data_IF_746575766260
#
_entry.id   IF_746575766260
#
_cell.length_a   1.000
_cell.length_b   1.000
_cell.length_c   1.000
_cell.angle_alpha   90.00
_cell.angle_beta   90.00
_cell.angle_gamma   90.00
#
_symmetry.space_group_name_H-M   'P 1'
#
loop_
_entity.id
_entity.type
_entity.pdbx_description
1 polymer ?
#
# COMPACT_ATOMS: atom_id res chain seq x y z
N UNK A 1 70.01 -44.21 -78.13
CA UNK A 1 70.25 -43.11 -78.54
C UNK A 1 68.43 -42.81 -78.72
N UNK A 2 67.59 -41.49 -77.79
CA UNK A 2 66.80 -40.86 -77.30
C UNK A 2 65.46 -41.79 -77.79
N UNK A 3 64.47 -41.48 -76.68
CA UNK A 3 64.22 -40.84 -75.79
C UNK A 3 63.02 -40.53 -76.89
N UNK A 4 61.38 -40.20 -76.35
CA UNK A 4 60.64 -39.40 -77.18
C UNK A 4 59.25 -40.38 -77.80
N UNK A 5 58.02 -40.03 -77.93
CA UNK A 5 56.92 -39.47 -76.96
C UNK A 5 55.32 -39.72 -77.95
N UNK A 6 54.46 -39.74 -77.14
CA UNK A 6 53.06 -39.26 -77.63
C UNK A 6 52.18 -39.77 -76.25
N UNK A 7 51.20 -38.96 -75.37
CA UNK A 7 50.84 -37.87 -75.46
C UNK A 7 49.61 -38.23 -76.22
N UNK A 8 48.37 -38.91 -75.51
CA UNK A 8 46.86 -38.07 -75.14
C UNK A 8 45.86 -38.96 -74.12
N UNK A 9 45.43 -38.87 -73.12
CA UNK A 9 44.41 -39.39 -72.63
C UNK A 9 43.30 -38.12 -71.87
N UNK A 10 42.92 -37.45 -72.06
CA UNK A 10 41.84 -36.93 -71.24
C UNK A 10 40.67 -37.51 -71.39
N UNK A 11 40.39 -38.13 -69.61
CA UNK A 11 38.77 -37.97 -69.59
C UNK A 11 38.86 -37.64 -67.97
N UNK A 12 37.97 -37.13 -68.09
CA UNK A 12 37.02 -37.49 -66.54
C UNK A 12 37.73 -36.90 -64.86
N UNK A 13 36.61 -35.77 -64.80
CA UNK A 13 35.86 -35.42 -63.88
C UNK A 13 36.27 -35.65 -62.49
N UNK A 14 36.37 -34.29 -61.99
CA UNK A 14 36.27 -34.10 -60.30
C UNK A 14 36.38 -32.53 -59.69
N UNK A 15 34.69 -32.41 -59.47
CA UNK A 15 34.20 -31.33 -58.94
C UNK A 15 34.80 -31.38 -57.35
N UNK A 16 35.75 -30.46 -57.36
CA UNK A 16 36.02 -29.87 -55.69
C UNK A 16 36.78 -29.05 -55.54
N UNK A 17 36.52 -27.94 -55.81
CA UNK A 17 36.42 -26.31 -54.79
C UNK A 17 35.85 -26.09 -53.64
N UNK A 18 35.31 -26.60 -52.72
CA UNK A 18 34.73 -26.67 -51.55
C UNK A 18 35.77 -25.78 -50.47
N UNK A 19 35.62 -24.45 -51.04
CA UNK A 19 36.15 -23.19 -50.11
C UNK A 19 35.80 -23.03 -49.15
N UNK A 20 36.29 -23.91 -48.04
CA UNK A 20 35.61 -23.53 -46.79
C UNK A 20 35.52 -22.03 -46.01
N UNK A 21 34.68 -21.80 -46.34
CA UNK A 21 33.89 -20.18 -45.66
C UNK A 21 33.70 -20.35 -44.38
N UNK A 22 34.47 -20.69 -43.14
CA UNK A 22 34.03 -20.86 -42.07
C UNK A 22 33.53 -19.22 -41.31
N UNK A 23 32.73 -19.00 -41.54
CA UNK A 23 32.23 -17.63 -40.88
C UNK A 23 31.73 -17.81 -39.76
N UNK A 24 33.00 -17.42 -38.45
CA UNK A 24 32.63 -17.24 -37.37
C UNK A 24 31.54 -16.47 -36.90
N UNK A 25 30.72 -17.28 -36.38
CA UNK A 25 29.20 -16.63 -35.78
C UNK A 25 29.70 -16.06 -34.85
N UNK A 26 29.70 -14.36 -34.96
CA UNK A 26 30.02 -14.08 -33.22
C UNK A 26 28.55 -14.49 -33.19
N UNK A 27 28.35 -14.40 -30.95
CA UNK A 27 27.08 -14.53 -30.80
C UNK A 27 26.72 -13.63 -30.34
N UNK A 28 26.07 -12.67 -31.56
CA UNK A 28 25.66 -11.47 -31.07
C UNK A 28 24.59 -11.25 -30.17
N UNK A 29 24.85 -12.02 -28.90
CA UNK A 29 23.09 -12.59 -27.76
C UNK A 29 23.61 -11.60 -26.62
N UNK A 30 24.45 -10.74 -26.38
CA UNK A 30 24.00 -10.17 -24.97
C UNK A 30 23.49 -8.52 -25.03
N UNK A 31 22.05 -8.68 -25.52
CA UNK A 31 21.05 -7.78 -26.10
C UNK A 31 20.35 -8.08 -25.60
N UNK A 32 19.38 -9.49 -24.89
CA UNK A 32 18.38 -9.53 -24.18
C UNK A 32 18.04 -9.06 -22.76
N UNK A 33 17.19 -7.82 -22.89
CA UNK A 33 17.53 -7.07 -21.79
C UNK A 33 17.21 -7.53 -20.24
N UNK A 34 17.94 -7.96 -19.81
CA UNK A 34 18.20 -7.84 -18.44
C UNK A 34 17.43 -6.23 -17.32
N UNK A 35 16.45 -6.38 -17.12
CA UNK A 35 15.85 -4.68 -16.16
C UNK A 35 17.11 -4.30 -15.24
N UNK A 36 17.52 -2.84 -15.73
CA UNK A 36 18.25 -2.50 -15.28
C UNK A 36 17.84 -1.89 -13.84
N UNK A 37 18.99 -2.81 -12.96
CA UNK A 37 19.37 -2.02 -11.59
C UNK A 37 20.72 -1.72 -11.25
N UNK A 38 20.64 -0.42 -11.44
CA UNK A 38 22.11 0.51 -11.68
C UNK A 38 22.78 0.04 -10.54
N UNK A 39 22.07 0.27 -8.94
CA UNK A 39 22.59 -0.37 -8.04
C UNK A 39 22.85 -1.70 -7.38
N UNK A 40 21.58 -2.49 -7.93
CA UNK A 40 22.33 -3.58 -7.78
C UNK A 40 20.97 -4.16 -6.39
N UNK A 41 20.13 -3.25 -6.43
CA UNK A 41 19.05 -3.24 -5.23
C UNK A 41 18.76 -4.47 -4.15
N UNK A 42 17.75 -5.26 -5.53
CA UNK A 42 17.39 -6.40 -5.42
C UNK A 42 18.03 -7.35 -4.54
N UNK A 43 19.72 -7.69 -5.55
CA UNK A 43 20.58 -8.18 -4.60
C UNK A 43 21.05 -8.00 -3.53
N UNK A 44 21.23 -6.68 -3.07
CA UNK A 44 21.67 -6.26 -1.65
C UNK A 44 20.50 -6.51 -0.44
N UNK A 45 19.44 -6.38 -0.53
CA UNK A 45 18.34 -6.36 0.13
C UNK A 45 17.89 -8.05 0.32
N UNK A 46 18.02 -9.10 -0.30
CA UNK A 46 17.95 -10.45 -0.32
C UNK A 46 18.91 -10.77 0.91
N UNK A 47 18.39 -11.20 1.82
CA UNK A 47 19.40 -11.95 2.97
C UNK A 47 20.34 -10.97 3.63
N UNK A 48 19.80 -9.26 3.73
CA UNK A 48 20.82 -8.03 4.00
C UNK A 48 19.09 -7.53 4.06
N UNK A 49 19.07 -5.91 4.49
CA UNK A 49 18.29 -4.52 5.02
C UNK A 49 17.25 -4.64 4.12
N UNK A 50 16.27 -4.18 4.00
CA UNK A 50 15.42 -3.38 3.68
C UNK A 50 14.88 -2.38 4.26
N UNK A 51 15.81 -0.94 3.66
CA UNK A 51 15.02 0.48 4.10
C UNK A 51 13.74 1.22 3.85
N UNK A 52 12.58 1.19 4.43
CA UNK A 52 11.87 1.86 4.34
C UNK A 52 11.40 2.95 5.18
N UNK A 53 10.98 4.11 3.72
CA UNK A 53 10.40 5.05 4.38
C UNK A 53 8.73 5.37 4.33
N UNK A 54 8.43 5.94 5.53
CA UNK A 54 6.80 5.58 6.48
C UNK A 54 6.52 7.19 6.49
N UNK A 55 5.83 7.58 6.36
CA UNK A 55 4.44 8.81 7.09
C UNK A 55 3.59 8.04 7.01
N UNK A 56 2.71 8.76 8.45
CA UNK A 56 1.50 8.23 9.29
C UNK A 56 0.53 8.53 8.15
N UNK A 57 -0.53 7.71 7.56
CA UNK A 57 -1.75 7.83 6.65
C UNK A 57 -2.69 6.35 7.07
N UNK A 58 -3.30 6.53 7.91
CA UNK A 58 -4.20 5.83 8.11
C UNK A 58 -5.52 5.22 6.73
N UNK A 59 -5.99 4.01 6.95
CA UNK A 59 -5.26 2.84 7.33
C UNK A 59 -3.88 2.23 6.41
N UNK A 60 -3.41 2.72 5.33
CA UNK A 60 -2.27 2.54 4.95
C UNK A 60 -0.90 2.59 5.68
N UNK A 61 -0.74 3.29 6.61
CA UNK A 61 0.35 3.38 7.14
C UNK A 61 0.07 3.83 8.67
N UNK A 62 -0.14 3.05 9.75
CA UNK A 62 -0.48 3.34 10.95
C UNK A 62 0.95 3.21 12.14
N UNK A 63 0.70 4.20 12.79
CA UNK A 63 1.94 4.30 14.14
C UNK A 63 1.77 3.72 15.34
N UNK A 64 2.30 2.95 15.63
CA UNK A 64 1.69 1.85 16.89
C UNK A 64 2.74 2.24 18.08
N UNK A 65 2.90 1.87 19.39
CA UNK A 65 3.97 1.74 19.95
C UNK A 65 4.26 0.31 19.82
N UNK A 66 3.73 -0.96 19.23
CA UNK A 66 4.77 -2.09 18.66
C UNK A 66 5.42 -1.87 17.32
N UNK A 67 5.29 -0.77 16.67
CA UNK A 67 5.63 -0.72 15.01
C UNK A 67 5.07 -0.14 14.18
N UNK A 68 5.15 -0.31 13.00
CA UNK A 68 4.37 0.21 12.11
C UNK A 68 3.43 -0.69 11.85
N UNK A 69 1.99 0.10 11.26
CA UNK A 69 0.81 -1.25 11.43
C UNK A 69 0.31 -0.93 9.98
N UNK A 70 -0.92 -1.41 9.91
CA UNK A 70 -1.56 -0.87 8.72
C UNK A 70 -1.28 -1.64 7.14
N UNK A 71 -1.93 -1.63 6.15
CA UNK A 71 -2.07 -2.22 5.00
C UNK A 71 -0.57 -2.37 4.28
N UNK A 72 0.04 -1.13 4.17
CA UNK A 72 1.26 -1.02 3.68
C UNK A 72 2.38 -2.10 4.06
N UNK A 73 2.70 -1.40 5.44
CA UNK A 73 3.54 -2.40 6.42
C UNK A 73 3.28 -4.08 6.47
N UNK A 74 2.53 -4.54 6.60
CA UNK A 74 2.03 -5.61 6.55
C UNK A 74 2.50 -6.08 4.99
N UNK A 75 2.28 -5.48 4.25
CA UNK A 75 2.65 -6.01 2.62
C UNK A 75 3.80 -5.95 2.69
N UNK A 76 4.78 -4.94 3.15
CA UNK A 76 6.00 -5.01 3.16
C UNK A 76 7.04 -5.85 3.86
N UNK A 77 6.17 -6.13 5.23
CA UNK A 77 6.83 -7.67 6.25
C UNK A 77 6.96 -8.94 5.12
N UNK A 78 5.52 -9.03 4.78
CA UNK A 78 5.21 -10.34 3.92
C UNK A 78 6.31 -10.33 2.17
N UNK A 79 6.80 -8.81 1.88
CA UNK A 79 7.86 -9.11 1.56
C UNK A 79 9.45 -9.52 1.74
N UNK A 80 9.98 -8.26 2.68
CA UNK A 80 11.10 -8.81 3.42
C UNK A 80 10.99 -10.21 4.05
N UNK A 81 9.83 -10.93 4.18
CA UNK A 81 9.90 -12.25 4.30
C UNK A 81 10.15 -13.09 3.57
N UNK A 82 9.60 -12.99 2.03
CA UNK A 82 10.44 -13.66 0.83
C UNK A 82 11.36 -13.57 0.33
N UNK A 83 12.09 -11.99 0.73
CA UNK A 83 13.55 -12.20 0.45
C UNK A 83 14.40 -12.34 2.04
N UNK A 84 14.24 -12.67 2.50
CA UNK A 84 14.74 -13.45 3.86
C UNK A 84 15.73 -11.94 4.26
N UNK A 85 14.97 -10.93 4.29
CA UNK A 85 15.30 -9.40 4.76
C UNK A 85 14.80 -9.22 5.97
N UNK A 86 16.07 -8.50 6.50
CA UNK A 86 15.28 -7.50 8.03
C UNK A 86 14.88 -6.05 7.26
N UNK A 87 14.01 -5.51 8.18
CA UNK A 87 13.41 -4.19 7.98
C UNK A 87 13.95 -3.10 8.74
N UNK A 88 14.39 -2.10 7.96
CA UNK A 88 14.76 -0.70 9.28
C UNK A 88 13.62 -0.06 8.64
N UNK A 89 12.97 0.94 9.53
CA UNK A 89 12.06 1.71 9.58
C UNK A 89 12.33 2.81 9.47
N UNK A 90 12.38 3.77 8.24
CA UNK A 90 12.60 5.30 8.72
C UNK A 90 11.08 6.33 8.72
N UNK A 91 11.05 6.52 10.21
CA UNK A 91 9.69 7.91 9.84
C UNK A 91 10.40 9.26 9.50
N UNK A 92 9.76 10.03 8.48
CA UNK A 92 9.58 11.46 8.01
C UNK A 92 8.41 11.98 7.69
N UNK A 93 8.57 13.27 7.05
CA UNK A 93 7.50 13.99 6.04
C UNK A 93 7.79 13.11 4.85
N UNK A 94 7.15 12.96 3.90
CA UNK A 94 6.36 12.44 2.47
C UNK A 94 7.91 13.46 1.56
N UNK A 95 8.16 14.63 1.69
CA UNK A 95 9.21 15.10 1.37
C UNK A 95 10.37 14.98 1.71
N UNK A 96 10.77 14.90 2.80
CA UNK A 96 12.11 14.11 3.23
C UNK A 96 12.77 12.73 2.52
N UNK A 97 11.77 11.70 2.78
CA UNK A 97 11.41 10.45 2.34
C UNK A 97 11.57 10.38 1.05
N UNK A 98 11.06 11.01 0.12
CA UNK A 98 11.00 11.16 -1.42
C UNK A 98 12.80 12.17 -1.82
N UNK A 99 13.22 12.70 -0.78
CA UNK A 99 14.44 12.90 -1.20
C UNK A 99 15.23 11.37 -0.85
N UNK A 100 15.37 11.34 0.40
CA UNK A 100 16.29 10.41 0.84
C UNK A 100 16.14 9.12 -0.36
N UNK A 101 14.79 8.78 -0.85
CA UNK A 101 14.35 7.72 -2.13
C UNK A 101 15.11 8.53 -3.21
N UNK A 102 15.76 9.62 -3.69
CA UNK A 102 15.89 9.86 -4.64
C UNK A 102 17.68 10.21 -4.55
N UNK A 103 18.12 10.24 -3.09
CA UNK A 103 19.99 9.94 -2.94
C UNK A 103 19.95 8.59 -2.60
N UNK A 104 19.04 7.55 -2.53
CA UNK A 104 19.70 6.12 -2.58
C UNK A 104 19.88 5.58 -0.90
N UNK A 105 18.91 6.17 -0.17
CA UNK A 105 18.98 6.20 1.49
C UNK A 105 17.78 4.81 2.00
N UNK A 106 16.71 5.31 0.80
CA UNK A 106 15.67 4.06 1.41
C UNK A 106 15.64 3.18 0.13
N UNK A 107 15.40 1.94 0.30
CA UNK A 107 14.47 1.55 -0.91
C UNK A 107 13.42 1.29 -1.65
N UNK A 108 12.15 1.69 -0.79
CA UNK A 108 11.04 2.24 -1.01
C UNK A 108 10.60 3.10 -0.10
N UNK A 109 9.31 3.76 -0.69
CA UNK A 109 8.70 4.73 0.25
C UNK A 109 7.05 4.33 0.11
N UNK A 110 7.01 4.14 1.66
CA UNK A 110 5.05 3.81 1.75
C UNK A 110 4.46 5.06 2.44
N UNK A 111 3.26 5.34 2.20
CA UNK A 111 3.02 6.58 2.70
C UNK A 111 1.35 6.75 2.13
N UNK A 112 0.50 5.62 1.67
CA UNK A 112 -0.65 5.88 1.21
C UNK A 112 -0.64 6.85 0.03
N UNK A 113 0.61 6.88 -0.90
CA UNK A 113 0.81 7.55 -2.19
C UNK A 113 -0.31 7.31 -3.21
N UNK A 114 -0.85 8.31 -3.51
CA UNK A 114 -1.40 8.70 -4.91
C UNK A 114 -1.01 8.49 -6.06
N UNK A 115 -1.27 7.83 -7.66
CA UNK A 115 -0.80 8.24 -8.56
C UNK A 115 -1.14 9.34 -9.11
N UNK A 116 0.06 10.22 -9.08
CA UNK A 116 -0.40 11.96 -9.46
C UNK A 116 1.27 12.15 -10.17
N UNK A 117 1.27 13.06 -11.06
CA UNK A 117 2.13 13.86 -11.98
C UNK A 117 3.72 14.57 -11.30
N UNK A 118 3.10 14.69 -9.63
CA UNK A 118 4.13 15.27 -8.56
C UNK A 118 4.98 14.26 -7.98
N UNK A 119 4.27 12.97 -7.72
CA UNK A 119 5.21 11.91 -7.54
C UNK A 119 6.23 11.08 -8.12
N UNK A 120 6.06 11.45 -9.70
CA UNK A 120 6.65 10.27 -10.63
C UNK A 120 8.09 11.59 -11.06
N UNK A 121 8.17 13.15 -10.12
CA UNK A 121 8.86 13.84 -10.50
C UNK A 121 10.04 13.41 -9.63
N UNK A 122 10.25 12.93 -8.36
CA UNK A 122 11.03 12.29 -7.26
C UNK A 122 11.44 10.87 -7.02
N UNK A 123 9.90 10.10 -7.55
CA UNK A 123 10.60 8.64 -7.72
C UNK A 123 9.48 8.05 -8.55
N UNK A 124 9.78 6.81 -9.31
CA UNK A 124 9.41 5.74 -10.04
C UNK A 124 8.34 4.98 -9.01
N UNK A 125 6.97 4.92 -9.23
CA UNK A 125 6.10 3.74 -8.56
C UNK A 125 5.55 2.82 -9.28
N UNK A 126 4.86 1.46 -8.35
CA UNK A 126 5.09 1.13 -8.65
C UNK A 126 2.97 1.09 -9.68
N UNK A 127 2.70 -0.10 -10.39
CA UNK A 127 1.35 0.30 -10.31
C UNK A 127 0.38 0.28 -9.63
N UNK A 128 -0.96 0.77 -9.59
CA UNK A 128 -1.75 1.42 -8.54
C UNK A 128 -2.20 -0.45 -8.33
N UNK A 129 -1.75 -0.44 -6.40
CA UNK A 129 -2.29 -1.99 -5.68
C UNK A 129 -3.42 -2.11 -5.09
N UNK A 130 -4.08 -0.63 -5.80
CA UNK A 130 -5.93 -0.31 -4.89
C UNK A 130 -6.19 0.68 -5.53
N UNK A 131 -7.93 1.08 -5.33
CA UNK A 131 -8.12 1.99 -6.10
C UNK A 131 -9.38 2.19 -5.07
N UNK A 132 -9.18 3.32 -4.37
CA UNK A 132 -10.19 3.82 -3.61
C UNK A 132 -10.99 4.94 -4.03
N UNK A 133 -12.22 3.91 -4.36
CA UNK A 133 -13.51 4.51 -4.98
C UNK A 133 -14.15 5.64 -4.19
N UNK A 134 -14.74 6.97 -4.55
CA UNK A 134 -15.89 7.52 -3.66
C UNK A 134 -16.68 7.92 -4.08
N UNK A 135 -17.86 7.49 -2.82
CA UNK A 135 -19.00 7.48 -3.65
C UNK A 135 -19.56 8.11 -2.18
N UNK A 136 -21.48 7.98 -2.75
CA UNK A 136 -22.39 8.66 -1.21
C UNK A 136 -22.62 6.92 -0.81
N UNK A 137 -23.00 6.58 0.60
CA UNK A 137 -23.48 5.45 1.68
C UNK A 137 -24.16 5.85 2.31
N UNK A 138 -25.62 5.06 2.39
CA UNK A 138 -26.42 5.35 3.40
C UNK A 138 -26.41 4.17 4.68
N UNK A 139 -26.80 4.68 5.91
CA UNK A 139 -26.76 3.68 7.07
C UNK A 139 -27.40 2.46 6.39
N UNK A 140 -26.53 1.78 6.88
CA UNK A 140 -26.98 -0.21 6.71
C UNK A 140 -28.36 -0.44 6.73
N UNK A 141 -29.12 -0.91 6.50
CA UNK A 141 -30.19 -0.86 6.27
C UNK A 141 -31.55 -0.24 5.33
N UNK A 142 -30.86 1.40 5.14
CA UNK A 142 -31.83 2.20 4.35
C UNK A 142 -31.60 1.73 2.91
N UNK A 143 -32.62 2.81 2.07
CA UNK A 143 -32.58 2.13 0.83
C UNK A 143 -31.92 3.25 -0.07
N UNK A 144 -30.91 3.03 -1.12
CA UNK A 144 -30.29 3.71 -1.60
C UNK A 144 -31.03 4.95 -2.98
N UNK A 145 -30.88 6.19 -2.42
CA UNK A 145 -31.64 6.86 -3.33
C UNK A 145 -31.42 6.97 -4.22
N UNK A 146 -32.32 6.81 -5.19
CA UNK A 146 -32.06 6.95 -6.49
C UNK A 146 -31.38 8.23 -7.49
N UNK A 147 -31.06 9.19 -6.42
CA UNK A 147 -30.75 10.34 -7.15
C UNK A 147 -30.23 11.57 -6.30
N UNK A 148 -28.96 11.87 -5.77
CA UNK A 148 -28.62 13.35 -4.87
C UNK A 148 -28.94 14.07 -4.83
N UNK A 149 -30.12 14.38 -6.03
CA UNK A 149 -30.26 16.06 -6.11
C UNK A 149 -31.05 16.56 -4.76
N UNK A 150 -30.55 17.74 -4.35
CA UNK A 150 -30.59 17.84 -2.77
C UNK A 150 -30.91 17.28 -1.87
N UNK A 151 -30.17 16.33 -1.58
CA UNK A 151 -29.85 15.54 -1.01
C UNK A 151 -28.64 16.04 0.18
N UNK A 152 -28.82 15.98 1.42
CA UNK A 152 -27.64 16.51 2.33
C UNK A 152 -27.18 15.30 2.76
N UNK A 153 -25.39 15.80 2.62
CA UNK A 153 -24.60 14.47 2.59
C UNK A 153 -23.21 14.94 3.41
N UNK A 154 -23.10 14.28 4.68
CA UNK A 154 -21.72 14.31 5.03
C UNK A 154 -20.79 14.00 4.83
N UNK A 155 -19.67 15.20 4.96
CA UNK A 155 -18.01 14.80 4.20
C UNK A 155 -16.95 15.37 4.67
N UNK A 156 -16.20 14.99 4.71
CA UNK A 156 -15.01 15.74 5.69
C UNK A 156 -15.08 16.92 5.38
N UNK A 157 -14.15 17.80 6.29
CA UNK A 157 -14.29 19.65 5.36
C UNK A 157 -13.57 19.68 4.22
N UNK A 158 -11.88 18.83 4.27
CA UNK A 158 -11.03 18.51 3.34
C UNK A 158 -11.14 17.16 2.55
N UNK A 159 -11.19 17.39 1.19
CA UNK A 159 -11.52 16.42 0.24
C UNK A 159 -11.73 16.51 -1.40
N UNK A 160 -11.04 16.41 -2.03
CA UNK A 160 -11.23 16.25 -3.55
C UNK A 160 -12.19 16.37 -4.09
N UNK A 161 -13.48 15.42 -3.97
CA UNK A 161 -14.31 15.38 -4.37
C UNK A 161 -15.59 16.22 -3.94
N UNK A 162 -15.45 17.49 -3.13
CA UNK A 162 -16.39 18.36 -2.55
C UNK A 162 -17.05 18.83 -4.07
N UNK A 163 -16.70 18.93 -4.96
CA UNK A 163 -17.12 20.01 -6.16
C UNK A 163 -17.68 18.28 -7.01
N UNK A 164 -17.31 17.30 -7.55
CA UNK A 164 -18.06 15.96 -8.04
C UNK A 164 -19.18 15.94 -6.88
N UNK A 165 -19.13 15.85 -6.32
CA UNK A 165 -20.60 15.67 -5.02
C UNK A 165 -21.73 16.89 -5.39
N UNK A 166 -21.56 18.28 -5.45
CA UNK A 166 -22.27 19.38 -5.74
C UNK A 166 -22.35 18.80 -7.41
N UNK A 167 -21.77 18.50 -8.23
CA UNK A 167 -22.30 18.40 -9.60
C UNK A 167 -23.97 17.05 -9.99
N UNK A 168 -22.97 16.33 -8.83
CA UNK A 168 -24.22 15.45 -8.48
C UNK A 168 -25.98 15.80 -8.05
N UNK A 169 -25.64 16.93 -8.05
CA UNK A 169 -27.05 17.81 -7.41
C UNK A 169 -26.93 17.72 -5.56
N UNK A 170 -26.17 17.13 -5.28
CA UNK A 170 -25.93 17.18 -3.96
C UNK A 170 -25.67 18.02 -2.63
N UNK A 171 -26.12 18.33 -1.62
CA UNK A 171 -26.15 19.86 -0.54
C UNK A 171 -24.61 18.46 0.53
N UNK A 172 -23.10 19.26 0.38
CA UNK A 172 -22.45 18.61 1.14
C UNK A 172 -22.68 19.23 2.52
N UNK A 173 -22.61 18.68 3.62
CA UNK A 173 -22.57 19.24 5.09
C UNK A 173 -21.27 18.99 5.29
N UNK A 174 -20.28 19.72 5.88
CA UNK A 174 -18.49 19.59 6.42
C UNK A 174 -18.84 19.24 7.81
N UNK A 175 -18.26 17.51 7.84
CA UNK A 175 -18.92 17.28 9.24
C UNK A 175 -16.94 16.65 10.09
N UNK A 176 -16.39 17.27 11.06
CA UNK A 176 -14.81 16.20 11.30
C UNK A 176 -15.06 14.83 11.50
N UNK A 177 -16.12 14.52 12.19
CA UNK A 177 -16.91 13.03 12.79
C UNK A 177 -18.20 12.34 11.56
N UNK A 178 -17.20 11.53 10.49
CA UNK A 178 -18.62 10.97 10.04
C UNK A 178 -18.87 9.99 10.12
N UNK A 179 -18.55 9.24 11.68
CA UNK A 179 -18.92 7.61 11.64
C UNK A 179 -19.93 8.11 12.94
N UNK A 180 -20.37 9.44 13.54
CA UNK A 180 -21.72 9.52 13.86
C UNK A 180 -22.47 10.03 13.38
N UNK A 181 -23.04 9.89 12.03
CA UNK A 181 -24.00 10.95 11.58
C UNK A 181 -24.82 9.76 10.91
N UNK A 182 -26.14 10.46 11.33
CA UNK A 182 -27.42 9.31 11.00
C UNK A 182 -27.68 9.83 9.67
N UNK A 183 -27.12 10.34 8.38
CA UNK A 183 -27.48 10.29 7.08
C UNK A 183 -26.16 9.71 5.95
N UNK A 184 -26.79 10.42 5.15
CA UNK A 184 -25.84 9.77 3.79
C UNK A 184 -24.41 10.49 3.91
N UNK A 185 -23.45 9.58 3.57
CA UNK A 185 -21.99 10.33 3.76
C UNK A 185 -21.11 10.07 2.91
N UNK A 186 -20.12 10.93 1.88
CA UNK A 186 -19.43 11.00 0.74
C UNK A 186 -18.47 10.60 1.84
N UNK A 187 -17.74 9.49 1.28
CA UNK A 187 -16.25 8.97 2.11
C UNK A 187 -15.77 7.48 0.90
N UNK A 188 -14.78 7.16 1.02
CA UNK A 188 -13.96 6.05 0.19
C UNK A 188 -15.01 4.84 0.46
N UNK A 189 -15.54 4.10 -0.52
CA UNK A 189 -16.27 2.89 -0.48
C UNK A 189 -15.86 1.63 0.69
N UNK A 190 -14.69 1.44 0.83
CA UNK A 190 -13.67 0.87 2.12
C UNK A 190 -14.51 1.11 3.27
N UNK A 191 -14.39 3.02 3.72
CA UNK A 191 -14.44 3.31 4.79
C UNK A 191 -15.77 2.85 4.93
N UNK A 192 -16.44 3.09 3.88
CA UNK A 192 -18.49 3.64 3.84
C UNK A 192 -18.78 1.67 4.61
N UNK A 193 -18.41 0.86 4.55
CA UNK A 193 -18.48 -0.43 4.62
C UNK A 193 -18.07 -0.80 6.27
N UNK A 194 -16.98 -0.04 6.68
CA UNK A 194 -16.19 -0.13 7.77
C UNK A 194 -16.91 0.72 8.68
N UNK A 195 -17.66 1.62 8.27
CA UNK A 195 -18.56 1.80 9.34
C UNK A 195 -19.76 1.99 9.39
N UNK A 196 -20.37 1.00 8.94
CA UNK A 196 -22.32 0.46 8.70
C UNK A 196 -22.80 1.26 7.60
N UNK A 197 -22.28 1.69 6.52
CA UNK A 197 -22.54 2.72 5.39
C UNK A 197 -22.86 0.99 4.66
N UNK A 198 -24.01 1.40 3.66
CA UNK A 198 -23.97 0.98 2.35
C UNK A 198 -23.38 1.82 1.33
N UNK A 199 -22.57 1.89 0.34
CA UNK A 199 -22.27 2.29 -0.61
C UNK A 199 -22.79 2.57 -1.71
N UNK A 200 -22.90 3.50 -2.53
CA UNK A 200 -24.03 2.96 -3.78
C UNK A 200 -22.71 3.41 -4.87
N UNK A 201 -23.50 3.86 -5.97
CA UNK A 201 -22.63 3.37 -7.55
C UNK A 201 -22.34 4.93 -8.30
N UNK A 202 -22.19 6.01 -7.28
CA UNK A 202 -21.74 7.36 -7.87
C UNK A 202 -20.67 7.42 -7.82
N UNK A 203 -19.49 7.67 -8.73
CA UNK A 203 -18.33 7.77 -9.08
C UNK A 203 -18.06 8.90 -8.68
N UNK A 204 -17.47 9.71 -7.46
CA UNK A 204 -17.42 11.01 -7.19
C UNK A 204 -15.90 11.27 -7.98
N UNK A 205 -14.89 10.54 -7.35
CA UNK A 205 -13.36 10.53 -7.36
C UNK A 205 -13.07 9.24 -7.61
N UNK A 206 -11.22 9.09 -7.96
CA UNK A 206 -10.84 7.68 -7.08
C UNK A 206 -9.96 8.15 -6.70
N UNK A 207 -8.99 7.39 -6.19
CA UNK A 207 -7.60 7.35 -5.60
C UNK A 207 -6.68 6.08 -5.38
N UNK A 208 -6.03 6.45 -7.36
CA UNK A 208 -4.96 5.33 -7.72
C UNK A 208 -3.78 4.98 -6.37
N UNK A 209 -3.63 4.29 -5.28
CA UNK A 209 -2.69 4.13 -4.43
C UNK A 209 -1.64 3.26 -4.96
N UNK A 210 0.02 3.37 -4.74
CA UNK A 210 0.61 3.19 -5.29
C UNK A 210 2.07 3.28 -4.24
N UNK A 211 3.49 2.79 -4.48
CA UNK A 211 4.47 2.16 -3.69
C UNK A 211 5.25 3.19 -4.53
N UNK A 212 6.27 4.29 -3.75
CA UNK A 212 7.36 5.10 -4.08
C UNK A 212 8.51 4.13 -4.44
N UNK A 213 9.27 3.56 -5.33
CA UNK A 213 10.24 2.97 -5.47
C UNK A 213 11.71 3.89 -6.51
N UNK A 214 13.08 3.76 -5.99
CA UNK A 214 14.03 4.34 -6.60
C UNK A 214 13.96 4.23 -8.37
N UNK A 215 14.58 5.72 -8.88
CA UNK A 215 14.28 5.67 -10.40
C UNK A 215 15.85 4.95 -10.69
N UNK A 216 14.99 3.97 -11.40
CA UNK A 216 16.67 3.33 -12.75
C UNK A 216 16.57 2.02 -11.72
N UNK A 217 16.08 1.61 -11.18
CA UNK A 217 16.07 0.20 -10.16
C UNK A 217 14.72 -0.67 -10.49
N UNK A 218 14.85 -0.83 -12.06
CA UNK A 218 13.80 -1.84 -12.99
C UNK A 218 13.65 -2.90 -12.10
N UNK A 219 14.91 -3.93 -12.17
CA UNK A 219 14.75 -5.45 -10.88
C UNK A 219 13.76 -5.07 -9.65
N UNK A 220 14.44 -3.94 -8.92
CA UNK A 220 13.80 -4.16 -7.61
C UNK A 220 12.19 -3.63 -8.23
N UNK A 221 11.62 -2.39 -8.88
CA UNK A 221 10.04 -2.43 -9.03
C UNK A 221 9.42 -3.36 -9.74
N UNK A 222 10.25 -4.41 -10.70
CA UNK A 222 9.85 -5.73 -11.00
C UNK A 222 9.58 -6.37 -9.68
N UNK A 223 10.41 -6.78 -8.40
CA UNK A 223 10.50 -7.63 -7.27
C UNK A 223 9.10 -7.11 -6.88
N UNK A 224 8.98 -5.89 -6.47
CA UNK A 224 7.67 -5.31 -5.43
C UNK A 224 6.66 -5.28 -6.26
N UNK A 225 6.55 -5.65 -7.66
CA UNK A 225 5.25 -5.71 -8.53
C UNK A 225 4.64 -6.73 -8.21
N UNK A 226 5.92 -7.69 -8.95
CA UNK A 226 5.58 -9.31 -8.68
C UNK A 226 4.80 -9.64 -7.70
N UNK A 227 5.30 -9.37 -6.25
CA UNK A 227 4.61 -9.57 -5.02
C UNK A 227 3.28 -8.94 -4.76
N UNK A 228 3.11 -7.63 -5.11
CA UNK A 228 2.09 -6.95 -5.40
C UNK A 228 1.17 -7.41 -5.91
N UNK A 229 1.45 -8.34 -7.03
CA UNK A 229 0.43 -8.84 -7.91
C UNK A 229 -0.21 -10.23 -7.22
N UNK A 230 0.55 -10.57 -6.13
CA UNK A 230 0.05 -11.90 -5.41
C UNK A 230 -1.15 -11.48 -4.41
N UNK A 231 -1.87 -10.34 -4.01
CA UNK A 231 -2.56 -10.18 -3.48
C UNK A 231 -4.01 -10.13 -4.63
N UNK A 232 -4.65 -11.40 -4.11
CA UNK A 232 -5.98 -11.45 -4.68
C UNK A 232 -7.10 -10.20 -3.99
N UNK A 233 -7.88 -9.54 -3.79
CA UNK A 233 -8.75 -8.29 -3.35
C UNK A 233 -8.28 -7.76 -1.84
N UNK A 234 -6.95 -7.17 -2.29
CA UNK A 234 -6.12 -6.12 -0.99
C UNK A 234 -7.31 -5.37 -0.56
N UNK A 235 -8.26 -4.96 -1.32
CA UNK A 235 -9.66 -3.76 -0.87
C UNK A 235 -10.35 -4.94 0.80
N UNK A 236 -10.22 -6.32 0.98
CA UNK A 236 -10.68 -6.82 1.82
C UNK A 236 -9.84 -6.99 3.38
N UNK A 237 -8.71 -6.60 3.08
CA UNK A 237 -7.48 -6.18 3.94
C UNK A 237 -7.90 -5.34 5.07
N UNK A 238 -8.44 -4.16 4.22
CA UNK A 238 -9.26 -3.11 5.18
C UNK A 238 -10.26 -3.51 6.08
N UNK A 239 -9.46 -3.46 7.53
CA UNK A 239 -10.43 -3.97 8.67
C UNK A 239 -10.81 -5.52 9.08
N UNK A 240 -9.62 -5.99 8.19
CA UNK A 240 -9.58 -7.93 8.46
C UNK A 240 -7.80 -7.86 9.24
N UNK A 241 -7.39 -7.04 9.58
CA UNK A 241 -6.48 -6.66 10.48
C UNK A 241 -6.57 -7.88 11.78
N UNK A 242 -6.02 -8.89 11.39
CA UNK A 242 -5.99 -10.14 12.17
C UNK A 242 -5.28 -9.83 12.89
N UNK A 243 -5.31 -9.38 14.19
CA UNK A 243 -5.26 -9.09 15.66
C UNK A 243 -6.21 -7.85 16.23
N UNK A 244 -6.72 -8.33 17.75
CA UNK A 244 -7.63 -7.74 18.14
C UNK A 244 -7.79 -5.94 18.48
N UNK A 245 -7.20 -5.49 17.52
CA UNK A 245 -6.61 -3.81 17.56
C UNK A 245 -8.52 -2.91 16.96
N UNK A 246 -8.99 -4.04 16.24
CA UNK A 246 -10.34 -3.38 16.09
C UNK A 246 -11.53 -2.44 17.13
N UNK A 247 -10.69 -3.11 18.15
CA UNK A 247 -11.18 -2.33 19.59
C UNK A 247 -10.42 -0.65 19.80
N UNK A 248 -9.32 0.16 18.46
CA UNK A 248 -9.04 1.10 18.69
C UNK A 248 -9.67 2.34 17.87
N UNK A 249 -11.15 1.90 17.64
CA UNK A 249 -12.32 2.81 16.98
C UNK A 249 -12.84 3.68 17.32
N UNK A 250 -12.38 4.16 18.62
CA UNK A 250 -12.76 5.58 19.01
C UNK A 250 -11.36 6.29 19.50
N UNK A 251 -9.93 5.30 19.60
CA UNK A 251 -8.92 6.66 20.07
C UNK A 251 -8.71 7.66 18.82
N UNK A 252 -8.51 6.99 17.92
CA UNK A 252 -7.79 8.20 16.51
C UNK A 252 -8.59 9.13 15.71
N UNK A 253 -9.86 9.33 16.16
CA UNK A 253 -10.77 10.03 16.04
C UNK A 253 -11.15 11.94 16.89
N UNK A 254 -10.88 10.98 18.20
CA UNK A 254 -10.52 11.91 19.40
C UNK A 254 -10.14 13.22 19.09
N UNK A 255 -10.80 14.27 19.06
CA UNK A 255 -10.05 15.69 18.81
C UNK A 255 -8.93 15.89 19.80
N UNK A 256 -7.76 16.92 19.70
CA UNK A 256 -6.93 16.77 20.35
C UNK A 256 -7.25 17.89 21.87
N UNK A 257 -8.87 18.27 21.52
CA UNK A 257 -8.76 18.94 23.02
C UNK A 257 -10.26 18.82 22.96
N UNK A 258 -10.69 18.06 24.20
CA UNK A 258 -11.85 18.51 25.24
C UNK A 258 -12.85 17.27 25.22
N UNK A 259 -12.76 16.55 26.46
CA UNK A 259 -14.21 15.92 26.89
C UNK A 259 -14.43 14.34 26.66
N UNK A 260 -13.16 13.78 28.07
CA UNK A 260 -13.62 12.21 28.35
C UNK A 260 -15.14 12.13 28.93
N UNK A 261 -16.09 11.80 28.70
CA UNK A 261 -17.50 12.03 29.02
C UNK A 261 -17.24 10.24 29.15
N UNK A 262 -17.20 9.74 30.23
CA UNK A 262 -17.65 8.66 31.01
C UNK A 262 -18.40 7.68 29.80
N UNK A 263 -17.24 6.55 29.57
CA UNK A 263 -17.96 5.36 28.64
C UNK A 263 -18.70 4.27 29.86
N UNK A 264 -19.42 4.18 30.25
CA UNK A 264 -20.27 3.83 31.08
C UNK A 264 -21.16 2.78 30.55
N UNK A 265 -20.90 1.57 30.65
CA UNK A 265 -22.17 0.68 29.95
C UNK A 265 -21.69 0.23 28.54
N UNK A 266 -20.83 -1.09 28.05
CA UNK A 266 -21.78 -2.10 28.10
C UNK A 266 -20.96 -3.23 28.29
N UNK A 267 -19.96 -3.87 28.98
CA UNK A 267 -19.54 -5.44 29.12
C UNK A 267 -20.08 -6.09 30.86
N UNK A 268 -20.54 -7.31 30.35
CA UNK A 268 -21.73 -8.00 31.71
C UNK A 268 -20.50 -8.87 32.44
N UNK A 269 -19.37 -7.93 32.68
CA UNK A 269 -18.36 -8.58 33.65
C UNK A 269 -17.70 -7.82 34.70
N UNK A 270 -18.56 -8.10 36.13
CA UNK A 270 -18.45 -7.46 37.25
C UNK A 270 -17.30 -6.83 37.47
N UNK A 271 -16.18 -6.31 36.99
CA UNK A 271 -15.37 -5.11 37.14
C UNK A 271 -14.88 -4.16 36.66
N UNK A 272 -14.82 -3.09 37.47
CA UNK A 272 -14.48 -1.79 37.05
C UNK A 272 -13.40 -1.71 36.54
N UNK A 273 -13.33 -1.49 35.30
CA UNK A 273 -11.72 -1.15 35.29
C UNK A 273 -11.47 0.59 34.84
N UNK A 274 -10.48 1.35 35.80
CA UNK A 274 -10.59 2.69 35.15
C UNK A 274 -8.99 2.94 34.92
N UNK A 275 -9.23 4.36 33.71
CA UNK A 275 -8.13 4.68 33.28
C UNK A 275 -7.56 6.00 34.33
N UNK A 276 -6.36 5.82 34.85
CA UNK A 276 -6.00 6.97 35.58
C UNK A 276 -4.70 7.45 34.44
N UNK A 277 -5.06 8.93 34.35
CA UNK A 277 -3.58 9.21 33.65
C UNK A 277 -2.95 9.81 34.63
N UNK A 278 -1.57 9.21 34.61
CA UNK A 278 -0.41 9.37 35.29
C UNK A 278 0.34 10.90 35.09
N UNK A 279 0.66 11.98 35.61
CA UNK A 279 0.96 13.30 35.37
C UNK A 279 2.52 13.39 34.89
N UNK A 280 3.01 11.94 34.22
CA UNK A 280 3.90 12.02 33.38
C UNK A 280 3.78 11.10 31.53
N UNK A 281 2.02 11.56 31.46
CA UNK A 281 1.63 11.12 30.00
C UNK A 281 1.69 9.64 29.70
N UNK A 282 1.72 8.28 30.64
CA UNK A 282 1.65 6.90 31.11
C UNK A 282 0.01 7.01 32.03
N UNK A 283 -0.29 5.69 31.12
CA UNK A 283 -1.73 5.34 31.95
C UNK A 283 -0.71 3.91 32.39
N UNK A 284 -1.98 4.13 33.79
CA UNK A 284 -1.91 2.73 34.16
C UNK A 284 -3.46 2.19 34.56
N UNK A 285 -3.66 1.21 34.45
CA UNK A 285 -4.36 -0.08 34.41
C UNK A 285 -4.41 -0.49 35.73
N UNK A 286 -5.83 0.26 36.58
CA UNK A 286 -6.08 -0.26 37.64
C UNK A 286 -6.95 -1.31 37.69
N UNK A 287 -6.62 -2.49 37.76
CA UNK A 287 -7.75 -3.33 37.78
C UNK A 287 -8.50 -3.48 39.36
N UNK A 288 -9.61 -3.31 39.89
CA UNK A 288 -10.29 -3.53 41.11
C UNK A 288 -10.82 -4.28 41.12
N UNK A 289 -10.85 -5.19 41.60
CA UNK A 289 -11.40 -6.55 41.85
C UNK A 289 -12.29 -6.03 43.10
N UNK A 290 -13.54 -7.17 43.31
CA UNK A 290 -14.25 -6.45 44.20
C UNK A 290 -13.84 -7.52 45.18
N UNK A 291 -13.61 -6.85 46.32
CA UNK A 291 -13.42 -8.22 47.62
C UNK A 291 -14.50 -8.51 47.94
N UNK A 292 -14.70 -10.10 47.27
CA UNK A 292 -15.60 -11.07 48.14
C UNK A 292 -15.46 -10.84 50.05
N UNK A 293 -16.00 -10.47 50.43
CA UNK A 293 -16.55 -10.66 52.12
C UNK A 293 -16.49 -12.54 52.03
N UNK A 294 -15.96 -13.15 52.50
CA UNK A 294 -15.98 -14.09 53.10
C UNK A 294 -17.03 -13.52 54.52
N UNK A 295 -17.93 -14.40 54.69
CA UNK A 295 -18.31 -13.99 56.40
C UNK A 295 -17.63 -15.43 57.07
N UNK A 296 -16.97 -14.83 57.89
CA UNK A 296 -16.80 -16.39 58.64
C UNK A 296 -17.74 -15.88 59.89
N UNK A 297 -18.50 -17.35 59.94
CA UNK A 297 -18.51 -18.01 61.26
C UNK A 297 -18.77 -19.36 61.26
#
# INVERSE_FOLDING_TARGET
>A
MQIRRSEQGLRNGGWGWAGRLLIVAVPALAGCGFPNDIEHTTEKIRGGVLNVGLAENPPWVIRTDAGPAGLEPEIIQELAEELNAEIEWHWDSDSNLLAALQHGQLDLVACGFTENSRLSTFAASTKPYYASRYTVGVPKGEELPASLENLKVAMHPVGHFNKPLRDEGARPVQEANLAGTDGAVAAPSWWLRAHGFEPGDWQLATDKHVIALPKGENAWMMTMQRHLNGYDNIGQRFGLGSHPATLFRELLYSSPEGVFADIQRTAGFGNRIALVKHQTGRFLLELRCKRSSFPGH
#
